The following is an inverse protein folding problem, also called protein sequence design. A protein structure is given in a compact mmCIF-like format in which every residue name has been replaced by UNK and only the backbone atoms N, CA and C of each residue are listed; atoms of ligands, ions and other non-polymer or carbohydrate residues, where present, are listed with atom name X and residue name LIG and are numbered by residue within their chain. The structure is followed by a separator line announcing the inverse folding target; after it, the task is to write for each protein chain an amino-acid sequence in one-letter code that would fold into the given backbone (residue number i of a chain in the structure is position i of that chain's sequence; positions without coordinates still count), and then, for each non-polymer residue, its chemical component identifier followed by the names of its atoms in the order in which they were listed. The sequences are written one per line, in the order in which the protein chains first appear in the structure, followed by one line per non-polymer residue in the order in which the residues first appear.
data_IF_411348553672
#
_entry.id   IF_411348553672
#
_cell.length_a   1.000
_cell.length_b   1.000
_cell.length_c   1.000
_cell.angle_alpha   90.00
_cell.angle_beta   90.00
_cell.angle_gamma   90.00
#
_symmetry.space_group_name_H-M   'P 1'
#
loop_
_entity.id
_entity.type
_entity.pdbx_description
1 polymer ?
#
# COMPACT_ATOMS: atom_id res chain seq x y z
N UNK A 1 12.27 -8.78 10.78
CA UNK A 1 12.85 -9.96 11.23
C UNK A 1 14.31 -10.14 10.52
N UNK A 2 14.75 -10.15 8.89
CA UNK A 2 15.69 -10.85 8.53
C UNK A 2 16.50 -10.17 9.21
N UNK A 3 16.70 -8.75 9.02
CA UNK A 3 17.60 -7.94 9.11
C UNK A 3 17.99 -7.93 10.51
N UNK A 4 16.78 -7.73 11.22
CA UNK A 4 17.18 -7.92 13.03
C UNK A 4 18.22 -9.26 13.11
N UNK A 5 17.55 -10.14 12.70
CA UNK A 5 18.52 -11.61 12.93
C UNK A 5 19.79 -11.75 12.10
N UNK A 6 20.11 -11.06 11.19
CA UNK A 6 21.47 -10.88 10.55
C UNK A 6 22.11 -10.28 11.46
N UNK A 7 21.90 -9.15 11.49
CA UNK A 7 22.54 -7.95 12.62
C UNK A 7 23.42 -8.70 13.64
N UNK A 8 22.06 -9.23 14.34
CA UNK A 8 22.49 -10.24 15.66
C UNK A 8 23.65 -11.32 15.58
N UNK A 9 23.23 -11.88 14.06
CA UNK A 9 24.04 -13.17 14.12
C UNK A 9 25.09 -13.07 14.29
N UNK A 10 25.66 -12.04 13.01
CA UNK A 10 27.02 -11.31 12.40
C UNK A 10 27.56 -10.30 13.74
N UNK A 11 27.04 -10.34 14.24
CA UNK A 11 27.56 -9.19 15.62
C UNK A 11 28.16 -7.46 14.68
N UNK A 12 27.06 -6.75 14.33
CA UNK A 12 27.27 -6.05 13.07
C UNK A 12 27.01 -4.66 13.86
N UNK A 13 28.06 -3.81 13.87
CA UNK A 13 28.09 -2.63 15.09
C UNK A 13 27.48 -1.60 13.95
N UNK A 14 25.99 -1.82 13.38
CA UNK A 14 25.49 -0.65 13.00
C UNK A 14 23.85 -0.83 13.42
N UNK A 15 23.05 0.12 13.10
CA UNK A 15 21.77 0.54 13.21
C UNK A 15 20.96 0.80 11.87
N UNK A 16 19.55 -0.25 12.03
CA UNK A 16 18.82 -0.44 11.20
C UNK A 16 17.47 0.71 11.28
N UNK A 17 17.72 1.68 10.48
CA UNK A 17 16.44 2.78 10.25
C UNK A 17 15.12 1.50 9.97
N UNK A 18 14.22 2.25 10.71
CA UNK A 18 12.62 1.56 10.64
C UNK A 18 11.84 3.18 9.88
N UNK A 19 11.08 2.31 9.08
CA UNK A 19 10.49 3.65 8.51
C UNK A 19 8.91 3.31 8.66
N UNK A 20 7.98 3.48 9.48
CA UNK A 20 6.66 3.39 9.37
C UNK A 20 5.96 4.50 9.50
N UNK A 21 5.18 4.13 8.19
CA UNK A 21 4.46 4.93 7.97
C UNK A 21 2.94 4.90 8.61
N UNK A 22 2.17 5.22 9.35
CA UNK A 22 1.49 5.19 10.04
C UNK A 22 -0.15 5.78 9.40
N UNK A 23 -0.69 4.69 9.21
CA UNK A 23 -1.90 5.38 8.22
C UNK A 23 -3.46 5.46 9.52
N UNK A 24 -2.82 5.88 10.36
CA UNK A 24 -4.51 6.10 11.68
C UNK A 24 -5.02 4.66 11.61
N UNK A 25 -5.50 4.30 10.37
CA UNK A 25 -6.24 2.90 10.75
C UNK A 25 -6.26 1.79 10.15
N UNK A 26 -5.59 1.34 11.05
CA UNK A 26 -5.31 0.05 11.32
C UNK A 26 -5.57 -1.64 12.65
N UNK A 27 -5.56 -2.22 12.03
CA UNK A 27 -5.91 -3.81 13.09
C UNK A 27 -4.94 -3.60 14.66
N UNK A 28 -6.06 -3.55 15.72
CA UNK A 28 -5.48 -3.45 17.10
C UNK A 28 -3.98 -4.36 17.09
N UNK A 29 -4.36 -5.74 16.13
CA UNK A 29 -3.37 -6.92 16.46
C UNK A 29 -2.03 -6.87 15.48
N UNK A 30 -2.31 -5.82 14.66
CA UNK A 30 -1.19 -5.21 13.81
C UNK A 30 -0.08 -4.00 15.14
N UNK A 31 -1.18 -3.30 14.96
CA UNK A 31 -0.38 -2.22 16.25
C UNK A 31 0.29 -2.53 17.30
N UNK A 32 -0.43 -3.48 17.63
CA UNK A 32 0.35 -3.94 18.47
C UNK A 32 1.55 -4.71 18.45
N UNK A 33 1.22 -5.60 17.26
CA UNK A 33 3.01 -6.52 16.52
C UNK A 33 4.03 -5.51 16.36
N UNK A 34 3.23 -3.97 15.59
CA UNK A 34 4.47 -3.13 15.35
C UNK A 34 5.02 -2.87 16.67
N UNK A 35 4.51 -2.22 17.45
CA UNK A 35 5.27 -1.72 19.22
C UNK A 35 6.05 -2.98 19.62
N UNK A 36 5.41 -4.07 19.76
CA UNK A 36 5.95 -5.39 20.01
C UNK A 36 7.40 -5.32 19.65
N UNK A 37 7.49 -4.97 18.01
CA UNK A 37 8.66 -5.60 17.22
C UNK A 37 9.69 -4.22 17.86
N UNK A 38 8.94 -2.87 17.89
CA UNK A 38 10.02 -2.14 17.93
C UNK A 38 10.61 -1.66 19.15
N UNK A 39 9.73 -1.87 20.33
CA UNK A 39 10.10 -1.78 21.31
C UNK A 39 11.06 -2.82 21.92
N UNK A 40 11.15 -3.91 21.39
CA UNK A 40 12.01 -5.47 21.85
C UNK A 40 13.56 -5.00 21.05
N UNK A 41 13.66 -4.33 20.30
CA UNK A 41 14.81 -4.10 19.24
C UNK A 41 15.49 -2.77 19.66
N UNK A 42 14.67 -1.55 20.17
CA UNK A 42 15.44 -0.41 20.54
C UNK A 42 16.92 -0.36 20.49
N UNK A 43 18.01 -1.54 20.77
CA UNK A 43 19.22 -1.44 20.67
C UNK A 43 19.93 -1.00 19.43
N UNK A 44 19.13 -1.61 18.05
CA UNK A 44 19.97 -1.78 17.12
C UNK A 44 18.44 -1.09 16.07
N UNK A 45 17.78 -0.47 16.76
CA UNK A 45 16.70 0.21 15.74
C UNK A 45 16.81 1.87 15.85
N UNK A 46 16.65 2.57 14.87
CA UNK A 46 16.47 3.73 14.53
C UNK A 46 14.94 4.28 14.12
N UNK A 47 13.74 4.43 14.77
CA UNK A 47 12.48 3.86 14.84
C UNK A 47 11.93 5.72 14.23
N UNK A 48 11.88 5.41 12.56
CA UNK A 48 11.02 6.88 12.32
C UNK A 48 9.59 6.39 11.95
N UNK A 49 8.50 6.25 12.58
CA UNK A 49 7.20 6.46 12.58
C UNK A 49 6.60 7.78 12.63
N UNK A 50 5.81 7.63 11.31
CA UNK A 50 5.27 9.09 10.73
C UNK A 50 3.84 9.18 10.42
N UNK A 51 3.08 10.04 11.16
CA UNK A 51 2.06 10.54 11.23
C UNK A 51 1.93 11.68 10.53
N UNK A 52 1.22 11.47 9.29
CA UNK A 52 1.28 12.80 8.28
C UNK A 52 0.28 12.75 7.92
N UNK A 53 -0.47 13.85 7.09
CA UNK A 53 -2.11 13.59 6.65
C UNK A 53 -1.95 13.79 5.17
N UNK A 54 -0.99 12.91 4.45
CA UNK A 54 -0.61 12.96 3.25
C UNK A 54 -2.12 12.40 2.29
N UNK A 55 -2.08 12.22 1.05
CA UNK A 55 -3.73 12.05 0.29
C UNK A 55 -3.16 10.21 0.26
N UNK A 56 -4.02 9.54 1.13
CA UNK A 56 -3.67 7.94 0.29
C UNK A 56 -5.00 7.79 -0.03
N UNK A 57 -5.02 6.94 -1.37
CA UNK A 57 -6.39 6.44 -1.87
C UNK A 57 -7.44 5.89 -1.37
N UNK A 58 -8.66 6.16 -1.48
CA UNK A 58 -9.75 5.29 -0.77
C UNK A 58 -10.76 4.32 -1.95
N UNK A 59 -11.21 3.91 -2.21
CA UNK A 59 -12.26 2.80 -3.00
C UNK A 59 -13.61 2.81 -2.20
N UNK A 60 -13.30 3.09 -0.74
CA UNK A 60 -15.03 3.48 -0.25
C UNK A 60 -16.33 4.25 -0.79
N UNK A 61 -15.78 5.07 -1.61
CA UNK A 61 -16.40 6.50 -2.17
C UNK A 61 -16.69 6.78 -3.56
N UNK A 62 -17.56 6.58 -4.02
CA UNK A 62 -17.46 7.49 -5.42
C UNK A 62 -17.16 8.78 -5.65
N UNK A 63 -17.54 9.36 -4.32
CA UNK A 63 -17.25 11.14 -4.59
C UNK A 63 -15.87 11.78 -3.86
N UNK A 64 -15.07 10.52 -3.35
CA UNK A 64 -13.74 10.74 -2.41
C UNK A 64 -12.92 10.01 -2.52
N UNK A 65 -11.71 10.24 -3.55
CA UNK A 65 -10.55 9.39 -4.41
C UNK A 65 -9.87 9.19 -3.06
N UNK A 66 -9.43 10.03 -2.26
CA UNK A 66 -8.81 9.61 -1.18
C UNK A 66 -9.03 10.10 0.14
N UNK A 67 -8.51 10.39 1.37
CA UNK A 67 -8.68 10.53 2.57
C UNK A 67 -7.42 10.89 3.10
N UNK A 68 -7.08 11.70 4.29
CA UNK A 68 -5.95 12.12 5.26
C UNK A 68 -6.00 11.52 6.71
N UNK A 69 -4.92 10.58 6.63
CA UNK A 69 -4.35 9.78 8.09
C UNK A 69 -4.05 11.37 8.97
N UNK A 70 -4.49 11.65 9.81
CA UNK A 70 -3.67 11.90 10.73
C UNK A 70 -4.35 13.88 10.47
N UNK A 71 -4.87 14.18 10.22
CA UNK A 71 -5.63 15.52 9.31
C UNK A 71 -6.28 15.93 10.87
N UNK A 72 -5.66 16.84 11.22
CA UNK A 72 -6.02 17.76 12.46
C UNK A 72 -7.41 18.42 12.55
N UNK A 73 -7.50 18.58 11.25
CA UNK A 73 -9.20 19.20 10.80
C UNK A 73 -10.23 18.24 11.28
N UNK A 74 -9.98 17.15 11.41
CA UNK A 74 -10.46 16.04 11.74
C UNK A 74 -10.26 15.32 12.95
N UNK A 75 -9.38 15.99 13.96
CA UNK A 75 -8.85 15.36 14.93
C UNK A 75 -10.20 15.09 16.18
N UNK A 76 -10.87 14.83 15.87
CA UNK A 76 -11.86 14.44 17.32
C UNK A 76 -12.29 13.30 16.24
N UNK A 77 -12.24 12.77 14.91
CA UNK A 77 -12.82 11.49 14.35
C UNK A 77 -11.63 11.23 14.54
N UNK A 78 -10.43 11.11 14.90
CA UNK A 78 -9.37 9.91 14.69
C UNK A 78 -9.41 8.85 15.76
N UNK A 79 -9.07 7.47 15.10
CA UNK A 79 -9.94 6.50 15.39
C UNK A 79 -8.91 6.16 17.15
N UNK A 80 -7.91 6.46 16.91
CA UNK A 80 -6.64 6.61 18.03
C UNK A 80 -5.77 7.45 18.38
N UNK A 81 -5.34 7.57 19.25
CA UNK A 81 -4.22 8.39 19.65
C UNK A 81 -2.97 9.01 18.90
N UNK A 82 -2.28 10.09 18.40
CA UNK A 82 -1.20 9.83 17.61
C UNK A 82 0.12 9.37 19.10
N UNK A 83 0.87 8.37 18.08
CA UNK A 83 1.97 8.02 19.32
C UNK A 83 2.96 9.34 19.53
N UNK A 84 3.24 9.24 20.83
CA UNK A 84 4.28 10.81 21.51
C UNK A 84 5.69 10.61 20.51
N UNK A 85 5.60 9.79 20.25
CA UNK A 85 6.98 9.49 19.29
C UNK A 85 7.09 9.76 17.68
N UNK A 86 5.82 10.05 17.26
CA UNK A 86 5.72 10.39 15.57
C UNK A 86 6.22 11.49 15.48
N UNK A 87 7.09 11.22 14.15
CA UNK A 87 6.90 12.49 13.15
C UNK A 87 6.07 12.84 12.74
N UNK A 88 5.81 14.57 12.35
CA UNK A 88 4.51 14.97 11.78
C UNK A 88 5.17 16.29 11.22
N UNK A 89 4.23 16.41 10.22
CA UNK A 89 4.36 17.28 8.64
C UNK A 89 4.99 18.62 9.29
N UNK A 90 5.80 18.88 9.98
CA UNK A 90 6.32 19.90 10.64
C UNK A 90 7.63 19.32 10.30
N UNK A 91 8.16 18.08 10.82
CA UNK A 91 9.18 17.64 10.82
C UNK A 91 9.92 17.23 9.62
N UNK A 92 9.13 17.61 8.51
CA UNK A 92 9.48 17.24 7.13
C UNK A 92 9.49 18.53 5.96
N UNK A 93 10.73 19.17 5.80
CA UNK A 93 10.32 21.05 5.32
C UNK A 93 10.09 20.16 3.57
N UNK A 94 10.18 19.31 2.85
CA UNK A 94 9.21 18.74 1.93
C UNK A 94 7.77 18.56 2.05
N UNK A 95 7.48 19.15 2.92
CA UNK A 95 5.55 18.22 3.45
C UNK A 95 4.91 19.60 2.24
N UNK A 96 4.07 18.77 1.57
CA UNK A 96 2.95 19.64 1.25
C UNK A 96 1.50 18.98 1.21
N UNK A 97 0.55 19.68 1.18
CA UNK A 97 -0.97 18.81 1.38
C UNK A 97 -1.44 18.41 0.39
N UNK A 98 -0.39 18.54 -0.53
CA UNK A 98 -0.95 17.76 -2.32
C UNK A 98 -0.12 16.57 -2.02
N UNK A 99 0.91 16.13 -1.77
CA UNK A 99 1.90 15.38 -1.52
C UNK A 99 0.78 13.54 -0.92
N UNK A 100 0.97 12.98 -2.16
CA UNK A 100 0.78 11.51 -1.93
C UNK A 100 1.20 10.67 -1.02
N UNK A 101 0.75 9.58 -0.90
CA UNK A 101 1.61 8.33 -0.07
C UNK A 101 3.04 7.91 -0.52
N UNK A 102 2.54 7.42 -1.78
CA UNK A 102 4.10 7.22 -2.73
C UNK A 102 4.77 7.97 -3.03
N UNK A 103 4.62 9.26 -2.78
CA UNK A 103 5.45 10.73 -3.40
C UNK A 103 6.26 10.91 -2.15
N UNK A 104 5.43 10.31 -0.61
CA UNK A 104 5.67 10.69 0.33
C UNK A 104 7.09 9.97 0.83
N UNK A 105 6.86 8.65 0.40
CA UNK A 105 7.95 7.52 0.46
C UNK A 105 9.15 8.16 -0.10
N UNK A 106 9.14 8.36 -1.54
CA UNK A 106 10.49 8.67 -2.01
C UNK A 106 10.78 9.73 -1.74
N UNK A 107 10.50 11.13 -1.32
CA UNK A 107 10.78 11.70 -0.51
C UNK A 107 11.24 11.79 0.85
N UNK A 108 10.91 11.05 1.59
CA UNK A 108 11.51 10.26 2.90
C UNK A 108 12.90 9.84 3.03
N UNK A 109 13.12 8.93 1.80
CA UNK A 109 14.10 8.20 1.81
C UNK A 109 15.47 9.47 1.40
N UNK A 110 14.88 10.19 0.26
CA UNK A 110 16.01 11.43 0.31
C UNK A 110 16.01 12.22 1.38
N UNK A 111 15.00 12.49 2.29
CA UNK A 111 14.80 13.77 3.00
C UNK A 111 16.17 12.77 4.28
N UNK A 112 16.00 11.68 4.32
CA UNK A 112 16.47 10.75 5.76
C UNK A 112 18.13 10.65 4.77
N UNK A 113 18.49 10.31 4.16
CA UNK A 113 19.74 10.73 3.02
C UNK A 113 20.46 11.67 3.85
N UNK A 114 19.47 12.98 3.61
CA UNK A 114 20.46 14.47 3.80
C UNK A 114 20.41 14.31 5.56
N UNK A 115 19.31 14.11 6.02
CA UNK A 115 19.57 13.99 7.40
C UNK A 115 20.64 13.32 7.91
N UNK A 116 20.73 12.00 7.46
CA UNK A 116 21.73 11.36 8.41
C UNK A 116 23.44 11.81 7.78
N UNK A 117 23.57 12.60 6.55
CA UNK A 117 24.29 12.82 5.89
C UNK A 117 24.99 11.58 5.47
N UNK A 118 24.61 10.68 4.97
CA UNK A 118 24.92 9.07 4.45
C UNK A 118 25.04 9.65 2.84
N UNK A 119 26.64 8.87 3.17
CA UNK A 119 27.48 8.61 1.77
C UNK A 119 26.19 8.10 0.95
N UNK A 120 25.60 7.42 0.56
CA UNK A 120 24.59 5.99 0.10
C UNK A 120 23.69 5.99 0.92
N UNK A 121 22.43 5.66 0.46
CA UNK A 121 21.33 4.84 1.55
C UNK A 121 20.53 4.08 0.79
N UNK A 122 20.09 3.18 1.15
CA UNK A 122 19.53 1.78 0.74
C UNK A 122 18.35 1.39 0.97
N UNK A 123 16.66 1.77 0.84
CA UNK A 123 15.83 0.95 1.59
C UNK A 123 15.68 -0.40 1.27
N UNK A 124 15.25 -0.88 2.54
CA UNK A 124 14.82 -2.73 2.09
C UNK A 124 13.50 -2.38 1.96
N UNK A 125 12.85 -3.21 0.74
CA UNK A 125 11.52 -3.35 0.29
C UNK A 125 11.03 -4.91 0.27
N UNK A 126 10.08 -5.14 1.29
CA UNK A 126 9.47 -6.56 1.34
C UNK A 126 8.54 -6.96 0.04
N UNK A 127 8.82 -6.12 -1.17
CA UNK A 127 7.91 -6.48 -2.30
C UNK A 127 8.30 -7.91 -2.98
N UNK A 128 7.13 -8.65 -3.04
CA UNK A 128 7.64 -10.11 -3.89
C UNK A 128 6.96 -9.95 -5.35
N UNK A 129 7.65 -10.81 -6.22
CA UNK A 129 7.05 -10.73 -7.80
C UNK A 129 5.39 -11.52 -7.90
N UNK A 130 5.57 -12.55 -7.38
CA UNK A 130 4.81 -13.35 -6.78
C UNK A 130 2.55 -12.50 -6.22
N UNK A 131 3.34 -11.16 -5.68
CA UNK A 131 1.83 -10.72 -5.11
C UNK A 131 1.13 -10.07 -5.95
N UNK A 132 2.12 -9.42 -7.41
CA UNK A 132 1.13 -8.57 -8.52
C UNK A 132 2.00 -8.43 -9.78
N UNK A 133 1.00 -8.45 -10.87
CA UNK A 133 2.01 -8.32 -12.22
C UNK A 133 2.95 -6.73 -12.07
N UNK A 134 2.52 -5.74 -11.48
CA UNK A 134 2.74 -4.48 -11.10
C UNK A 134 4.25 -4.57 -10.71
N UNK A 135 4.28 -5.74 -9.48
CA UNK A 135 5.37 -5.92 -8.46
C UNK A 135 6.62 -6.79 -9.46
N UNK A 136 5.98 -8.00 -9.82
CA UNK A 136 7.01 -8.52 -11.04
C UNK A 136 7.53 -7.63 -12.36
N UNK A 137 6.70 -6.81 -13.12
CA UNK A 137 6.68 -5.61 -13.89
C UNK A 137 8.42 -4.30 -13.06
N UNK A 138 7.88 -3.88 -11.54
CA UNK A 138 8.65 -3.35 -11.43
C UNK A 138 10.26 -4.16 -11.13
N UNK A 139 10.12 -5.33 -11.36
CA UNK A 139 11.88 -5.69 -10.98
C UNK A 139 12.38 -6.24 -12.56
N UNK A 140 11.31 -6.76 -13.05
CA UNK A 140 11.77 -7.09 -14.61
C UNK A 140 11.63 -6.37 -15.75
N UNK A 141 11.08 -5.05 -15.71
CA UNK A 141 11.57 -4.06 -16.41
C UNK A 141 12.45 -3.59 -17.42
N UNK A 142 13.47 -3.86 -18.09
CA UNK A 142 14.63 -2.89 -18.57
C UNK A 142 14.62 -1.83 -18.61
N UNK A 143 13.80 -1.10 -18.67
CA UNK A 143 13.94 0.29 -18.93
C UNK A 143 13.86 1.02 -17.89
N UNK A 144 13.72 0.19 -16.37
CA UNK A 144 13.84 1.07 -15.25
C UNK A 144 15.57 0.45 -14.67
N UNK A 145 16.13 0.04 -15.34
CA UNK A 145 17.34 -0.50 -14.57
C UNK A 145 17.77 0.90 -14.34
N UNK A 146 17.88 1.88 -13.41
CA UNK A 146 19.30 2.19 -12.41
C UNK A 146 19.40 1.37 -11.66
N UNK A 147 20.23 -0.13 -11.73
CA UNK A 147 20.39 -1.10 -10.83
C UNK A 147 21.96 -0.21 -10.17
N UNK A 148 21.96 -1.00 -8.85
CA UNK A 148 23.11 -0.71 -8.15
C UNK A 148 24.09 -2.42 -8.50
N UNK A 149 25.36 -1.58 -9.42
CA UNK A 149 25.72 -2.74 -9.40
C UNK A 149 26.09 -3.67 -10.31
N UNK A 150 24.71 -3.40 -11.02
CA UNK A 150 23.54 -4.39 -11.78
C UNK A 150 22.95 -5.88 -10.67
N UNK A 151 22.69 -5.50 -10.11
CA UNK A 151 21.95 -6.28 -9.23
C UNK A 151 20.27 -5.63 -9.56
N UNK A 152 19.56 -6.60 -10.35
CA UNK A 152 18.01 -6.23 -11.23
C UNK A 152 17.44 -6.00 -9.74
N UNK A 153 17.32 -6.62 -8.92
CA UNK A 153 16.51 -6.90 -7.50
C UNK A 153 16.75 -5.08 -6.72
N UNK A 154 17.77 -4.22 -7.56
CA UNK A 154 17.67 -2.90 -6.93
C UNK A 154 17.44 -1.67 -7.52
N UNK A 155 16.61 -0.58 -7.24
CA UNK A 155 16.41 0.68 -8.01
C UNK A 155 16.81 1.57 -7.29
N UNK A 156 17.87 2.79 -8.45
CA UNK A 156 18.10 4.23 -7.77
C UNK A 156 16.48 5.07 -7.82
N UNK A 157 16.81 5.89 -6.66
CA UNK A 157 15.01 6.64 -6.90
C UNK A 157 15.50 7.92 -6.53
N UNK A 158 16.77 8.24 -6.34
CA UNK A 158 17.25 9.71 -5.98
C UNK A 158 19.04 9.10 -6.58
N UNK A 159 19.79 10.50 -6.33
CA UNK A 159 21.13 10.53 -5.99
C UNK A 159 21.62 9.53 -4.62
N UNK A 160 22.16 8.51 -4.90
CA UNK A 160 22.95 7.75 -3.97
C UNK A 160 21.77 7.07 -3.09
N UNK A 161 20.38 7.30 -3.81
CA UNK A 161 19.33 6.87 -2.50
C UNK A 161 18.75 5.65 -3.81
N UNK A 162 18.67 3.83 -2.72
CA UNK A 162 18.43 2.84 -3.88
C UNK A 162 17.00 2.24 -2.99
N UNK A 163 16.20 1.75 -3.60
CA UNK A 163 15.49 0.80 -2.89
C UNK A 163 15.99 -0.58 -3.44
N UNK A 164 15.67 -1.77 -2.22
CA UNK A 164 16.11 -2.99 -2.63
C UNK A 164 15.77 -3.83 -1.98
N UNK A 165 15.01 -5.22 -3.09
CA UNK A 165 14.05 -5.43 -2.69
C UNK A 165 14.28 -7.57 -2.68
N UNK A 166 15.31 -7.54 -1.28
CA UNK A 166 16.00 -8.66 -1.15
C UNK A 166 15.15 -10.11 -0.96
N UNK A 167 13.68 -10.24 -1.02
CA UNK A 167 12.98 -11.43 -0.89
C UNK A 167 12.08 -11.38 -2.22
N UNK A 168 12.28 -10.69 -3.57
CA UNK A 168 11.38 -10.46 -4.64
C UNK A 168 11.27 -11.97 -5.22
N UNK A 169 12.19 -12.77 -5.61
CA UNK A 169 12.18 -14.23 -6.10
C UNK A 169 11.19 -15.30 -4.58
N UNK A 170 10.94 -14.34 -3.62
CA UNK A 170 10.20 -15.52 -2.26
C UNK A 170 8.65 -15.67 -2.89
N UNK A 171 8.10 -17.08 -2.51
CA UNK A 171 6.58 -17.28 -2.26
C UNK A 171 6.16 -16.81 -1.14
N UNK A 172 5.02 -16.78 -1.01
CA UNK A 172 4.38 -16.63 0.17
C UNK A 172 4.35 -17.99 1.24
N UNK A 173 4.54 -18.85 1.13
CA UNK A 173 5.19 -20.20 1.30
C UNK A 173 6.66 -20.40 2.10
N UNK A 174 7.20 -19.62 1.56
CA UNK A 174 8.86 -19.02 1.95
C UNK A 174 8.79 -18.45 3.20
N UNK A 175 8.34 -17.22 2.95
CA UNK A 175 7.75 -16.50 4.39
C UNK A 175 7.63 -17.39 5.34
N UNK A 176 6.47 -18.39 5.44
CA UNK A 176 6.40 -18.96 6.12
C UNK A 176 7.55 -20.18 6.77
N UNK A 177 7.43 -21.09 6.03
CA UNK A 177 8.54 -21.76 5.80
C UNK A 177 9.82 -20.93 6.87
N UNK A 178 10.44 -19.74 6.36
CA UNK A 178 11.21 -19.15 7.26
C UNK A 178 11.06 -18.64 8.55
N UNK A 179 10.05 -18.38 8.52
CA UNK A 179 9.08 -17.47 10.05
C UNK A 179 9.19 -18.94 10.75
N UNK A 180 8.70 -20.17 10.49
CA UNK A 180 8.29 -21.13 11.38
C UNK A 180 10.32 -22.17 11.85
N UNK A 181 11.15 -21.98 10.90
CA UNK A 181 12.45 -22.44 10.93
C UNK A 181 13.02 -21.46 11.51
N UNK A 182 12.97 -20.12 11.63
CA UNK A 182 13.85 -19.50 12.50
C UNK A 182 13.20 -18.57 13.54
N UNK A 183 11.96 -19.25 13.92
CA UNK A 183 11.21 -18.75 15.22
C UNK A 183 10.81 -17.56 15.58
N UNK A 184 10.23 -16.80 14.48
CA UNK A 184 10.51 -15.55 14.28
C UNK A 184 8.86 -15.19 14.61
N UNK A 185 8.96 -14.08 15.61
CA UNK A 185 7.38 -13.55 16.12
C UNK A 185 6.59 -12.92 14.49
N UNK A 186 5.28 -13.25 14.34
CA UNK A 186 4.77 -13.01 13.52
C UNK A 186 3.43 -11.72 13.75
N UNK A 187 2.69 -11.31 12.98
CA UNK A 187 1.57 -10.64 13.05
C UNK A 187 0.54 -11.69 13.33
N UNK A 188 -0.27 -12.01 14.65
CA UNK A 188 -1.42 -12.63 15.14
C UNK A 188 -2.72 -12.45 14.17
N UNK A 189 -2.71 -11.29 13.36
CA UNK A 189 -3.93 -11.32 12.06
C UNK A 189 -3.93 -12.14 11.42
N UNK A 190 -2.98 -12.32 10.69
CA UNK A 190 -2.52 -13.45 9.74
C UNK A 190 -3.67 -14.82 10.44
N UNK A 191 -3.64 -15.44 11.37
CA UNK A 191 -4.17 -16.43 12.23
C UNK A 191 -5.59 -16.23 11.78
N UNK A 192 -5.74 -14.88 12.04
CA UNK A 192 -7.30 -14.39 12.15
C UNK A 192 -8.30 -14.61 10.92
N UNK A 193 -7.29 -14.14 10.18
CA UNK A 193 -7.22 -14.08 8.76
C UNK A 193 -7.52 -15.62 8.24
N UNK A 194 -6.98 -16.38 8.34
CA UNK A 194 -6.88 -17.60 8.12
C UNK A 194 -7.80 -18.59 8.54
N UNK A 195 -8.48 -18.43 9.99
CA UNK A 195 -10.01 -18.94 10.74
C UNK A 195 -10.57 -18.30 9.92
N UNK A 196 -10.83 -16.94 9.41
CA UNK A 196 -11.66 -16.32 8.47
C UNK A 196 -11.98 -17.03 7.48
N UNK A 197 -11.19 -17.57 7.11
CA UNK A 197 -11.21 -18.88 5.58
C UNK A 197 -10.47 -17.81 4.52
N UNK A 198 -9.46 -16.85 4.76
CA UNK A 198 -9.17 -15.79 3.95
C UNK A 198 -7.65 -16.97 3.14
N UNK A 199 -7.59 -17.20 1.92
CA UNK A 199 -6.11 -17.95 1.20
C UNK A 199 -5.01 -17.22 2.22
N UNK A 200 -3.75 -17.78 2.44
CA UNK A 200 -2.59 -17.21 2.32
C UNK A 200 -1.98 -16.01 1.24
N UNK A 201 -2.49 -16.40 0.46
CA UNK A 201 -1.67 -15.82 -0.93
C UNK A 201 -2.82 -14.38 -0.80
N UNK A 202 -4.12 -13.94 -0.57
CA UNK A 202 -5.00 -13.14 -0.37
C UNK A 202 -4.41 -12.49 1.15
N UNK A 203 -4.08 -13.17 1.85
CA UNK A 203 -3.61 -11.96 3.22
C UNK A 203 -2.99 -11.22 3.13
N UNK A 204 -3.44 -9.78 2.91
CA UNK A 204 -2.75 -8.63 3.06
C UNK A 204 -3.09 -7.65 4.62
N UNK A 205 -1.80 -7.14 4.78
CA UNK A 205 -2.03 -6.19 5.65
C UNK A 205 -2.12 -4.87 5.11
N UNK A 206 -2.63 -4.33 4.77
CA UNK A 206 -2.34 -2.76 4.22
C UNK A 206 -3.70 -1.57 4.27
N UNK A 207 -3.57 -0.55 3.96
CA UNK A 207 -4.69 0.41 4.21
C UNK A 207 -5.90 0.31 3.81
N UNK A 208 -6.83 -0.61 4.50
CA UNK A 208 -8.39 -1.09 4.57
C UNK A 208 -9.10 -0.33 3.81
N UNK A 209 -9.05 0.70 2.78
CA UNK A 209 -9.53 1.27 2.07
C UNK A 209 -9.32 1.20 0.59
N UNK A 210 -8.22 0.46 0.64
CA UNK A 210 -7.78 0.27 -1.16
C UNK A 210 -8.40 -0.64 -1.80
N UNK A 211 -8.50 -0.88 -3.13
CA UNK A 211 -9.25 -1.81 -3.84
C UNK A 211 -9.10 -2.97 -3.23
N UNK A 212 -7.75 -3.54 -3.05
CA UNK A 212 -6.99 -4.93 -2.59
C UNK A 212 -7.07 -4.99 -1.01
N UNK A 213 -8.27 -4.30 -0.14
CA UNK A 213 -8.25 -4.73 1.02
C UNK A 213 -10.13 -4.61 0.74
N UNK A 214 -10.55 -4.08 -0.47
CA UNK A 214 -12.13 -4.16 0.22
C UNK A 214 -12.83 -5.55 0.31
N UNK A 215 -12.22 -6.40 -0.33
CA UNK A 215 -13.22 -7.73 -0.06
C UNK A 215 -12.57 -8.07 1.11
N UNK A 216 -12.10 -7.79 1.73
CA UNK A 216 -11.25 -8.26 3.60
C UNK A 216 -11.82 -7.21 4.38
N UNK A 217 -12.52 -6.03 4.07
CA UNK A 217 -12.95 -5.17 5.05
C UNK A 217 -14.29 -5.34 5.72
N UNK A 218 -14.83 -6.43 5.44
CA UNK A 218 -15.79 -6.67 6.40
C UNK A 218 -15.63 -7.66 7.73
N UNK A 219 -14.18 -8.01 7.38
CA UNK A 219 -13.93 -8.68 8.47
C UNK A 219 -13.01 -7.81 9.90
N UNK A 220 -13.27 -6.53 9.44
CA UNK A 220 -13.01 -5.92 10.79
C UNK A 220 -14.02 -6.18 11.86
N UNK A 221 -15.25 -6.14 11.44
CA UNK A 221 -16.45 -5.87 12.27
C UNK A 221 -16.32 -7.29 12.95
N UNK A 222 -15.85 -8.41 12.99
CA UNK A 222 -16.07 -9.54 13.59
C UNK A 222 -14.24 -9.76 14.58
N UNK A 223 -13.06 -9.08 13.40
CA UNK A 223 -11.62 -9.51 14.03
C UNK A 223 -11.60 -7.93 15.36
N UNK A 224 -11.49 -7.19 14.72
CA UNK A 224 -11.60 -5.21 15.62
C UNK A 224 -12.83 -4.68 15.29
N UNK A 225 -14.17 -4.92 16.20
CA UNK A 225 -15.10 -4.07 16.13
C UNK A 225 -15.26 -2.88 16.70
N UNK A 226 -14.02 -2.76 17.40
CA UNK A 226 -13.76 -1.68 18.08
C UNK A 226 -13.63 -0.26 17.15
N UNK A 227 -12.36 -1.39 16.32
CA UNK A 227 -11.87 -0.11 15.28
C UNK A 227 -12.84 -0.46 14.15
N UNK A 228 -13.78 -0.93 13.93
CA UNK A 228 -14.53 -0.94 13.13
C UNK A 228 -15.60 0.27 13.19
N UNK A 229 -16.19 0.02 14.42
CA UNK A 229 -17.01 1.68 14.70
C UNK A 229 -16.70 3.10 14.59
N UNK A 230 -15.01 3.13 15.10
CA UNK A 230 -14.47 4.51 14.75
C UNK A 230 -14.35 4.55 12.99
N UNK A 231 -13.92 3.31 12.16
CA UNK A 231 -13.34 3.75 10.87
C UNK A 231 -14.64 4.27 9.83
N UNK A 232 -15.97 3.36 10.40
CA UNK A 232 -17.20 4.27 9.69
C UNK A 232 -17.50 5.54 9.72
N UNK A 233 -17.14 6.09 11.08
CA UNK A 233 -17.19 7.78 11.24
C UNK A 233 -16.32 8.72 10.59
N UNK A 234 -15.02 7.58 10.07
CA UNK A 234 -13.88 8.78 10.11
C UNK A 234 -13.71 8.93 8.43
N UNK A 235 -14.19 7.69 7.94
CA UNK A 235 -14.24 7.62 6.32
C UNK A 235 -15.55 7.38 5.48
N UNK A 236 -15.86 7.95 4.70
CA UNK A 236 -16.97 8.04 3.22
C UNK A 236 -17.11 6.70 2.92
N UNK A 237 -18.52 6.19 2.90
CA UNK A 237 -18.64 4.78 2.36
C UNK A 237 -18.09 3.28 2.77
N UNK A 238 -17.38 3.24 4.06
CA UNK A 238 -17.27 2.43 4.44
C UNK A 238 -17.83 1.39 5.12
N UNK A 239 -19.00 1.64 5.35
CA UNK A 239 -20.01 1.13 5.75
C UNK A 239 -20.86 0.52 4.92
N UNK A 240 -21.09 1.41 3.89
CA UNK A 240 -21.43 0.67 2.72
C UNK A 240 -20.61 -0.17 1.70
N UNK A 241 -19.26 -0.24 1.63
CA UNK A 241 -17.89 -1.08 1.09
C UNK A 241 -17.67 -2.32 1.95
N UNK A 242 -17.77 -1.91 3.35
CA UNK A 242 -17.84 -3.31 4.16
C UNK A 242 -19.19 -4.29 4.14
N UNK A 243 -20.29 -3.84 3.71
CA UNK A 243 -21.50 -4.34 3.50
C UNK A 243 -21.54 -5.27 1.93
N UNK A 244 -20.85 -4.40 1.01
CA UNK A 244 -21.60 -4.92 -0.24
C UNK A 244 -20.49 -5.31 -1.16
N UNK A 245 -19.12 -5.23 -0.64
CA UNK A 245 -17.61 -5.38 -1.13
C UNK A 245 -17.42 -6.00 -2.12
N UNK A 246 -18.07 -7.41 -1.44
CA UNK A 246 -18.12 -8.80 -1.98
C UNK A 246 -19.45 -9.18 -3.10
N UNK A 247 -19.98 -8.44 -3.36
CA UNK A 247 -21.50 -8.15 -4.27
C UNK A 247 -21.28 -7.81 -5.17
N UNK A 248 -22.43 -7.80 -6.21
CA UNK A 248 -22.63 -7.06 -7.34
C UNK A 248 -22.86 -5.49 -6.83
N UNK A 249 -23.79 -5.24 -6.04
CA UNK A 249 -23.64 -4.03 -5.76
C UNK A 249 -22.40 -2.97 -5.84
N UNK A 250 -21.31 -3.35 -5.80
CA UNK A 250 -20.21 -2.65 -6.08
C UNK A 250 -19.59 -2.76 -7.75
N UNK A 251 -20.32 -3.37 -8.25
CA UNK A 251 -20.20 -3.27 -9.74
C UNK A 251 -19.02 -4.28 -10.77
N UNK A 252 -17.90 -4.59 -10.18
CA UNK A 252 -16.40 -4.85 -11.03
C UNK A 252 -16.75 -6.28 -10.80
N UNK A 253 -17.10 -7.43 -10.17
CA UNK A 253 -16.52 -8.97 -9.98
C UNK A 253 -17.24 -9.58 -11.09
N UNK A 254 -18.31 -9.31 -11.77
CA UNK A 254 -18.70 -9.84 -13.18
C UNK A 254 -19.15 -9.32 -14.12
N UNK A 255 -18.57 -7.96 -14.56
CA UNK A 255 -19.34 -7.74 -15.79
C UNK A 255 -19.17 -8.41 -16.84
N UNK A 256 -20.38 -8.85 -17.90
CA UNK A 256 -19.88 -9.27 -18.27
C UNK A 256 -20.50 -8.93 -19.91
N UNK A 257 -19.50 -8.57 -20.83
CA UNK A 257 -20.17 -8.05 -21.96
C UNK A 257 -21.41 -8.81 -22.23
N UNK A 258 -22.65 -8.07 -23.09
CA UNK A 258 -24.11 -8.05 -23.74
C UNK A 258 -23.84 -9.01 -24.51
N UNK A 259 -24.73 -10.25 -24.50
CA UNK A 259 -24.67 -11.21 -26.24
C UNK A 259 -24.66 -10.25 -27.19
N UNK A 260 -24.10 -10.05 -28.14
CA UNK A 260 -23.71 -9.10 -29.76
C UNK A 260 -23.71 -7.57 -29.77
N UNK A 261 -23.11 -7.12 -28.22
CA UNK A 261 -22.32 -5.97 -28.18
C UNK A 261 -20.84 -6.35 -28.03
N UNK A 262 -20.06 -5.50 -28.84
CA UNK A 262 -18.39 -5.34 -28.09
C UNK A 262 -18.01 -4.30 -26.66
N UNK A 263 -17.21 -4.31 -25.91
CA UNK A 263 -16.70 -3.70 -24.86
C UNK A 263 -17.01 -2.50 -25.19
N UNK A 264 -16.59 -1.82 -26.13
CA UNK A 264 -16.30 -0.41 -26.40
C UNK A 264 -17.96 -0.08 -26.99
N UNK A 265 -18.88 -1.17 -27.07
CA UNK A 265 -19.97 -0.62 -27.55
C UNK A 265 -20.86 -0.51 -26.08
N UNK A 266 -20.11 -1.51 -25.32
CA UNK A 266 -21.21 -1.31 -23.86
C UNK A 266 -20.39 -0.63 -23.15
N UNK A 267 -19.68 0.20 -23.10
CA UNK A 267 -18.82 1.35 -22.51
C UNK A 267 -19.52 2.60 -22.84
N UNK A 268 -20.16 2.61 -23.76
CA UNK A 268 -20.54 3.85 -23.99
C UNK A 268 -21.64 3.80 -24.00
N UNK A 269 -22.72 2.34 -23.70
CA UNK A 269 -24.32 2.24 -23.45
C UNK A 269 -24.11 2.57 -22.11
N UNK A 270 -23.15 2.17 -21.21
CA UNK A 270 -23.06 2.41 -19.77
C UNK A 270 -22.89 3.62 -19.55
N UNK A 271 -21.54 4.65 -20.40
CA UNK A 271 -21.52 6.11 -19.87
C UNK A 271 -22.85 6.77 -20.05
N UNK A 272 -23.90 6.49 -21.90
CA UNK A 272 -24.87 7.00 -21.92
C UNK A 272 -25.75 7.33 -20.68
N UNK A 273 -25.85 6.31 -19.85
CA UNK A 273 -26.59 6.38 -18.59
C UNK A 273 -26.50 7.23 -17.27
N UNK A 274 -24.95 8.17 -17.44
CA UNK A 274 -24.96 8.68 -16.35
C UNK A 274 -25.07 10.10 -16.81
N UNK A 275 -25.08 11.11 -15.72
CA UNK A 275 -25.70 12.30 -16.20
C UNK A 275 -23.89 12.88 -16.96
N UNK A 276 -24.35 14.64 -17.34
CA UNK A 276 -23.75 14.80 -18.60
C UNK A 276 -22.29 15.31 -17.74
N UNK A 277 -21.95 15.31 -16.55
CA UNK A 277 -20.84 16.36 -15.44
C UNK A 277 -19.99 15.08 -15.38
N UNK A 278 -20.76 13.98 -14.71
CA UNK A 278 -20.06 12.52 -14.28
C UNK A 278 -19.33 11.68 -15.65
N UNK A 279 -20.10 11.69 -16.67
CA UNK A 279 -20.21 11.04 -17.96
C UNK A 279 -18.58 11.63 -18.50
N UNK A 280 -18.57 12.76 -18.61
CA UNK A 280 -17.27 14.27 -19.10
C UNK A 280 -16.26 13.67 -18.32
N UNK A 281 -16.30 13.46 -16.57
CA UNK A 281 -14.70 12.83 -16.30
C UNK A 281 -14.59 11.47 -16.14
N UNK A 282 -15.55 10.85 -16.59
CA UNK A 282 -15.30 9.53 -16.85
C UNK A 282 -13.87 9.49 -18.77
N UNK A 283 -14.94 10.15 -19.43
CA UNK A 283 -14.40 10.37 -20.98
C UNK A 283 -13.24 10.93 -20.57
N UNK A 284 -12.76 12.05 -19.44
CA UNK A 284 -11.57 12.67 -19.72
C UNK A 284 -10.32 11.60 -18.94
N UNK A 285 -10.68 10.75 -18.17
CA UNK A 285 -9.98 9.70 -17.51
C UNK A 285 -9.37 8.92 -18.68
N UNK A 286 -10.70 8.76 -19.29
CA UNK A 286 -10.48 7.15 -20.46
C UNK A 286 -9.35 7.87 -21.32
N UNK A 287 -9.48 8.57 -22.07
CA UNK A 287 -8.98 9.62 -22.74
C UNK A 287 -7.14 9.40 -23.03
N UNK A 288 -7.31 9.82 -21.47
CA UNK A 288 -5.84 10.36 -20.89
C UNK A 288 -5.02 8.81 -20.60
N UNK A 289 -5.60 7.80 -20.20
CA UNK A 289 -5.29 6.35 -20.26
C UNK A 289 -4.59 5.76 -21.75
N UNK A 290 -5.31 6.06 -22.69
CA UNK A 290 -5.52 5.59 -24.00
C UNK A 290 -4.06 6.20 -24.31
N UNK A 291 -4.24 7.84 -24.19
CA UNK A 291 -2.53 8.64 -24.61
C UNK A 291 -2.07 7.99 -23.96
N UNK A 292 -1.66 7.99 -22.71
CA UNK A 292 -0.93 7.02 -21.93
C UNK A 292 -0.12 5.51 -22.12
N UNK A 293 -1.01 5.06 -22.91
CA UNK A 293 -0.69 3.72 -23.30
C UNK A 293 -0.18 3.78 -24.82
N UNK A 294 -0.55 4.32 -25.48
CA UNK A 294 -0.04 4.69 -26.89
C UNK A 294 1.10 5.00 -27.08
N UNK A 295 1.23 6.18 -26.13
CA UNK A 295 2.64 6.91 -26.22
C UNK A 295 3.74 5.80 -25.25
N UNK A 296 3.23 5.05 -24.71
CA UNK A 296 4.17 3.98 -23.83
C UNK A 296 4.27 2.98 -24.95
N UNK A 297 3.89 2.93 -25.56
CA UNK A 297 3.87 1.43 -27.03
C UNK A 297 2.92 0.16 -26.47
N UNK A 298 2.08 0.28 -25.52
CA UNK A 298 1.30 -0.72 -24.78
C UNK A 298 -0.17 -1.48 -25.24
N UNK A 299 -0.14 -0.68 -26.54
CA UNK A 299 -1.78 -1.01 -27.26
C UNK A 299 -1.17 -1.44 -28.68
N UNK A 300 -0.77 -2.95 -28.56
CA UNK A 300 -0.49 -3.04 -30.00
C UNK A 300 -1.35 -3.24 -30.69
N UNK A 301 -2.31 -3.08 -30.74
CA UNK A 301 -3.87 -2.84 -32.21
C UNK A 301 -4.81 -2.49 -31.17
N UNK A 302 -6.14 -1.77 -31.75
CA UNK A 302 -7.02 -1.52 -31.35
C UNK A 302 -8.22 -3.48 -30.70
N UNK A 303 -7.37 -4.30 -31.83
CA UNK A 303 -7.92 -5.90 -31.48
C UNK A 303 -7.33 -6.34 -30.12
N UNK A 304 -6.46 -5.98 -29.64
CA UNK A 304 -5.62 -6.48 -28.46
C UNK A 304 -5.96 -6.46 -26.75
N UNK A 305 -7.56 -5.41 -27.06
CA UNK A 305 -8.09 -5.22 -25.72
C UNK A 305 -9.56 -5.86 -25.43
N UNK A 306 -9.77 -6.32 -26.51
CA UNK A 306 -10.64 -7.73 -26.28
C UNK A 306 -10.73 -9.12 -24.87
#
# INVERSE_FOLDING_TARGET
NLCIDYIRKHKLKCRLGVFHMDYEVQYSATLAYVEKVLSENTDILDIYRVCVPFKVPTCTSMHQSYWRPWDEAQKELWVREMPRSAFRKEDFDFFSDDLWDYDFQIKFAEWLHHYKRAGRTCCLVGIRTQESFNRWRAIHSEKNYCCYERFKWTRKIADDVYNAYPIYDWRTTDVWVANGRFGWSYNHLYDLYYQAGVSIEKQRVASPFISAAIPSLQLYRVIDPQMWGRMISRVNGVNFAGTYGNTSAMGWYTVKCPKGMTWEKYMHFLLSTLPEDIRQGYLDKLSVSIEFWRNKGGCLADKTIE
#
